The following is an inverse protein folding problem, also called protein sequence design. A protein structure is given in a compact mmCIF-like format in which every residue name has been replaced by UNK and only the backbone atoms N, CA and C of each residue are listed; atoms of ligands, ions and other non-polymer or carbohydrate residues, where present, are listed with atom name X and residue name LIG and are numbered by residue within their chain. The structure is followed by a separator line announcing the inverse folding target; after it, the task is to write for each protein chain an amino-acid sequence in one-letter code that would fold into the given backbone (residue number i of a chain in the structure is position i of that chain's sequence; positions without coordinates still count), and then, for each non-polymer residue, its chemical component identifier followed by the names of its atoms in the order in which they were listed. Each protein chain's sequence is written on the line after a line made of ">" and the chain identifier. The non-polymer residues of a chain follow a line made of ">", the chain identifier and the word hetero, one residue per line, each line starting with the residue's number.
data_IF_374368029099
#
_entry.id   IF_374368029099
#
_cell.length_a   1.000
_cell.length_b   1.000
_cell.length_c   1.000
_cell.angle_alpha   90.00
_cell.angle_beta   90.00
_cell.angle_gamma   90.00
#
_symmetry.space_group_name_H-M   'P 1'
#
loop_
_entity.id
_entity.type
_entity.pdbx_description
1 polymer ?
#
# COMPACT_ATOMS: atom_id res chain seq x y z
N UNK A 1 -22.63 2.33 -7.73
CA UNK A 1 -22.68 1.26 -7.15
C UNK A 1 -22.99 1.47 -5.79
N UNK A 2 -23.71 0.90 -5.19
CA UNK A 2 -24.66 1.17 -3.87
C UNK A 2 -23.37 -0.29 -3.06
N UNK A 3 -23.05 0.39 -2.05
CA UNK A 3 -22.35 -0.66 -1.13
C UNK A 3 -23.00 -1.45 -0.65
N UNK A 4 -22.25 -3.14 -0.75
CA UNK A 4 -23.49 -4.32 0.75
C UNK A 4 -22.56 -4.09 1.54
N UNK A 5 -24.19 -3.86 2.90
CA UNK A 5 -23.26 -3.95 4.15
C UNK A 5 -23.63 -5.71 4.98
N UNK A 6 -22.79 -5.92 5.22
CA UNK A 6 -22.94 -7.33 5.95
C UNK A 6 -22.32 -7.78 7.25
N UNK A 7 -23.30 -8.49 7.93
CA UNK A 7 -22.44 -8.96 9.46
C UNK A 7 -21.21 -9.71 9.40
N UNK A 8 -20.44 -9.64 10.31
CA UNK A 8 -19.34 -10.36 10.66
C UNK A 8 -18.74 -10.40 11.97
N UNK A 9 -19.23 -11.56 12.19
CA UNK A 9 -19.61 -12.58 13.57
C UNK A 9 -20.95 -11.32 14.16
N UNK A 10 -20.37 -11.07 15.69
CA UNK A 10 -20.83 -10.49 16.84
C UNK A 10 -21.45 -9.31 16.60
N UNK A 11 -19.78 -8.71 16.17
CA UNK A 11 -19.31 -7.19 16.79
C UNK A 11 -18.25 -6.20 15.95
N UNK A 12 -18.55 -7.51 14.62
CA UNK A 12 -18.19 -6.41 12.96
C UNK A 12 -18.90 -6.13 12.24
N UNK A 13 -18.63 -4.99 10.95
CA UNK A 13 -19.45 -5.41 9.93
C UNK A 13 -18.98 -5.19 8.37
N UNK A 14 -18.98 -5.94 7.39
CA UNK A 14 -18.02 -5.81 6.27
C UNK A 14 -18.82 -4.62 5.34
N UNK A 15 -18.47 -3.72 4.65
CA UNK A 15 -19.04 -2.90 3.53
C UNK A 15 -17.83 -3.17 2.24
N UNK A 16 -18.86 -3.76 1.37
CA UNK A 16 -18.23 -4.14 0.06
C UNK A 16 -18.33 -2.85 -0.81
N UNK A 17 -17.89 -2.35 -1.40
CA UNK A 17 -18.12 -1.51 -2.41
C UNK A 17 -17.76 -1.69 -4.23
N UNK A 18 -17.12 -3.19 -4.15
CA UNK A 18 -16.56 -3.66 -5.68
C UNK A 18 -16.13 -5.01 -5.03
N UNK A 19 -15.44 -5.50 -6.33
CA UNK A 19 -15.26 -7.02 -6.46
C UNK A 19 -13.50 -6.49 -7.30
N UNK A 20 -13.28 -5.37 -7.75
CA UNK A 20 -12.32 -5.45 -8.35
C UNK A 20 -10.68 -4.19 -7.93
N UNK A 21 -9.64 -4.01 -7.67
CA UNK A 21 -8.82 -3.31 -7.37
C UNK A 21 -8.83 -1.90 -8.64
N UNK A 22 -9.52 -1.17 -7.56
CA UNK A 22 -9.88 -0.08 -8.67
C UNK A 22 -9.37 1.52 -7.64
N UNK A 23 -8.96 2.46 -7.91
CA UNK A 23 -8.18 3.83 -7.31
C UNK A 23 -9.68 4.57 -7.04
N UNK A 24 -11.06 4.19 -7.88
CA UNK A 24 -12.32 5.47 -7.16
C UNK A 24 -12.97 4.27 -6.19
N UNK A 25 -12.91 3.09 -5.81
CA UNK A 25 -13.12 1.98 -4.72
C UNK A 25 -12.62 2.38 -3.80
N UNK A 26 -11.15 2.44 -3.25
CA UNK A 26 -10.42 3.12 -2.52
C UNK A 26 -10.74 4.33 -2.28
N UNK A 27 -10.69 5.67 -3.31
CA UNK A 27 -11.19 6.39 -2.72
C UNK A 27 -12.18 6.89 -2.05
N UNK A 28 -13.46 5.87 -2.41
CA UNK A 28 -14.71 5.67 -1.65
C UNK A 28 -14.43 5.26 -0.07
N UNK A 29 -13.70 4.56 -0.04
CA UNK A 29 -13.19 3.58 1.33
C UNK A 29 -12.87 4.81 1.87
N UNK A 30 -11.74 5.13 1.64
CA UNK A 30 -11.20 6.35 1.99
C UNK A 30 -11.77 7.65 2.87
N UNK A 31 -12.88 8.04 1.70
CA UNK A 31 -13.58 9.09 2.22
C UNK A 31 -14.70 8.72 3.43
N UNK A 32 -15.32 7.33 3.15
CA UNK A 32 -16.22 6.72 4.28
C UNK A 32 -15.22 6.48 5.23
N UNK A 33 -14.26 6.61 5.80
CA UNK A 33 -13.33 6.30 7.23
C UNK A 33 -13.58 7.57 7.58
N UNK A 34 -13.26 9.07 6.87
CA UNK A 34 -13.22 9.57 7.06
C UNK A 34 -14.25 10.27 7.46
N UNK A 35 -15.36 9.88 6.98
CA UNK A 35 -17.10 10.47 7.46
C UNK A 35 -17.26 9.44 8.38
N UNK A 36 -16.96 8.62 9.01
CA UNK A 36 -17.36 7.85 10.13
C UNK A 36 -16.29 8.22 11.37
N UNK A 37 -15.19 8.58 10.80
CA UNK A 37 -13.89 9.94 12.23
C UNK A 37 -14.64 10.45 12.51
N UNK A 38 -15.25 11.50 11.61
CA UNK A 38 -15.84 12.50 11.98
C UNK A 38 -16.71 12.43 12.62
N UNK A 39 -17.56 11.81 12.59
CA UNK A 39 -19.17 11.09 13.35
C UNK A 39 -18.54 11.09 15.01
N UNK A 40 -17.31 10.75 15.14
CA UNK A 40 -16.79 10.36 16.58
C UNK A 40 -17.86 9.95 17.32
N UNK A 41 -17.94 8.92 16.92
CA UNK A 41 -18.90 7.76 16.99
C UNK A 41 -17.85 6.62 18.65
N UNK A 42 -18.02 7.07 19.49
CA UNK A 42 -17.60 6.09 20.89
C UNK A 42 -18.49 4.67 20.60
N UNK A 43 -17.64 3.65 20.71
CA UNK A 43 -17.98 2.13 20.14
C UNK A 43 -17.62 2.01 18.88
N UNK A 44 -16.97 2.56 17.97
CA UNK A 44 -15.89 2.32 16.69
C UNK A 44 -14.69 2.05 17.44
N UNK A 45 -14.23 0.51 17.27
CA UNK A 45 -13.34 -0.29 18.12
C UNK A 45 -12.04 0.06 16.78
N UNK A 46 -12.02 -0.60 15.78
CA UNK A 46 -11.12 -0.44 14.55
C UNK A 46 -11.80 -0.01 12.86
N UNK A 47 -11.34 0.13 12.47
CA UNK A 47 -11.56 0.52 10.82
C UNK A 47 -10.39 0.01 10.12
N UNK A 48 -10.90 -1.30 9.53
CA UNK A 48 -9.66 -1.71 8.51
C UNK A 48 -9.99 -1.59 6.90
N UNK A 49 -9.54 -0.63 6.37
CA UNK A 49 -9.82 -0.96 4.81
C UNK A 49 -9.19 -1.63 4.05
N UNK A 50 -9.84 -2.42 2.96
CA UNK A 50 -8.85 -3.26 2.57
C UNK A 50 -9.00 -2.87 0.64
N UNK A 51 -8.38 -3.89 -0.25
CA UNK A 51 -8.69 -3.14 -1.64
C UNK A 51 -10.19 -2.57 -2.11
N UNK A 52 -11.08 -3.29 -1.92
CA UNK A 52 -12.37 -3.40 -2.07
C UNK A 52 -13.40 -3.24 -1.22
N UNK A 53 -13.18 -3.36 0.35
CA UNK A 53 -14.03 -3.24 1.44
C UNK A 53 -13.61 -2.52 2.21
N UNK A 54 -14.49 -2.16 3.59
CA UNK A 54 -14.06 -1.79 4.75
C UNK A 54 -14.83 -2.68 5.83
N UNK A 55 -13.79 -3.15 6.51
CA UNK A 55 -13.75 -3.44 8.17
C UNK A 55 -14.03 -2.98 8.93
N UNK A 56 -15.27 -3.27 9.50
CA UNK A 56 -15.76 -1.90 11.07
C UNK A 56 -15.96 -2.74 11.76
N UNK A 57 -15.07 -3.14 13.20
CA UNK A 57 -14.89 -3.53 14.78
C UNK A 57 -15.96 -2.70 15.35
N UNK A 58 -16.81 -3.18 16.25
CA UNK A 58 -17.97 -2.21 17.24
C UNK A 58 -17.61 -2.86 18.67
N UNK A 59 -18.17 -2.24 19.38
CA UNK A 59 -18.65 -2.48 20.34
C UNK A 59 -20.37 -2.49 20.45
N UNK A 60 -20.33 -4.07 20.37
CA UNK A 60 -21.65 -4.74 20.27
C UNK A 60 -22.85 -4.26 21.66
N UNK A 61 -22.40 -3.70 22.64
CA UNK A 61 -22.82 -3.05 23.86
C UNK A 61 -23.65 -1.93 23.42
N UNK A 62 -23.04 -1.20 22.50
CA UNK A 62 -23.32 0.11 22.38
C UNK A 62 -24.26 0.63 20.96
N UNK A 63 -23.56 -0.60 20.01
CA UNK A 63 -24.22 -0.88 19.10
C UNK A 63 -25.40 -1.92 18.55
N UNK A 64 -26.49 -2.04 18.01
CA UNK A 64 -26.40 -3.13 17.19
C UNK A 64 -26.28 -3.08 16.29
N UNK A 65 -26.55 -4.00 15.36
CA UNK A 65 -25.90 -4.14 13.70
C UNK A 65 -26.53 -3.09 13.09
N UNK A 66 -28.22 -2.91 13.19
CA UNK A 66 -29.39 -2.44 12.68
C UNK A 66 -29.04 -0.85 12.82
N UNK A 67 -28.79 -0.66 13.81
CA UNK A 67 -28.59 0.84 14.28
C UNK A 67 -27.08 1.22 13.91
N UNK A 68 -26.15 1.08 13.91
CA UNK A 68 -24.70 1.20 13.34
C UNK A 68 -25.16 1.09 11.37
N UNK A 69 -25.39 0.28 11.13
CA UNK A 69 -26.12 0.31 9.44
C UNK A 69 -26.60 1.56 9.07
N UNK A 70 -27.47 2.10 10.17
CA UNK A 70 -28.20 3.05 9.58
C UNK A 70 -27.59 4.57 10.15
N UNK A 71 -26.46 4.58 11.06
CA UNK A 71 -25.68 5.39 10.79
C UNK A 71 -24.75 5.84 9.82
N UNK A 72 -24.04 4.35 9.32
CA UNK A 72 -23.12 4.33 7.73
C UNK A 72 -23.60 4.66 6.88
N UNK A 73 -25.18 3.83 6.33
CA UNK A 73 -25.30 3.81 5.21
C UNK A 73 -25.62 5.48 4.39
N UNK A 74 -25.88 6.36 4.78
CA UNK A 74 -25.73 7.55 4.46
C UNK A 74 -24.28 8.10 3.96
N UNK A 75 -23.36 7.67 4.85
CA UNK A 75 -21.84 7.88 4.68
C UNK A 75 -20.90 7.54 3.04
N UNK A 76 -21.42 5.82 3.14
CA UNK A 76 -21.46 5.33 2.26
C UNK A 76 -21.63 5.51 0.99
N UNK A 77 -22.76 5.92 0.53
CA UNK A 77 -23.44 6.31 -0.35
C UNK A 77 -23.50 7.83 -1.43
N UNK A 78 -22.70 8.21 -0.05
CA UNK A 78 -22.28 10.11 -0.83
C UNK A 78 -21.72 9.98 -2.18
N UNK A 79 -21.76 10.92 -2.80
CA UNK A 79 -20.82 11.47 -3.67
C UNK A 79 -19.46 11.27 -3.75
N UNK A 80 -18.66 10.40 -4.66
CA UNK A 80 -17.22 10.53 -4.62
C UNK A 80 -16.27 11.96 -5.14
N UNK A 81 -16.34 12.88 -4.38
CA UNK A 81 -15.77 13.78 -4.54
C UNK A 81 -14.04 13.89 -5.64
N UNK A 82 -14.29 13.01 -6.77
CA UNK A 82 -13.11 13.41 -7.25
C UNK A 82 -12.78 14.98 -7.61
N UNK A 83 -11.29 15.14 -7.28
CA UNK A 83 -10.79 16.47 -7.53
C UNK A 83 -9.40 16.14 -8.15
N UNK A 84 -9.08 16.47 -9.17
CA UNK A 84 -7.76 15.74 -10.22
C UNK A 84 -6.76 17.08 -9.34
N UNK A 85 -7.40 18.59 -8.35
CA UNK A 85 -6.62 19.40 -8.00
C UNK A 85 -6.05 18.72 -6.53
N UNK A 86 -6.76 17.38 -5.68
CA UNK A 86 -6.45 17.58 -4.71
C UNK A 86 -4.95 16.97 -4.49
N UNK A 87 -4.63 17.45 -3.53
CA UNK A 87 -3.28 17.24 -3.41
C UNK A 87 -2.94 16.32 -2.61
N UNK A 88 -2.00 15.40 -3.02
CA UNK A 88 -1.84 13.81 -2.39
C UNK A 88 -0.23 13.58 -1.96
N UNK A 89 0.27 12.94 -1.32
CA UNK A 89 1.61 12.69 -0.50
C UNK A 89 2.09 11.49 -1.29
N UNK A 90 3.26 12.17 -1.68
CA UNK A 90 4.07 11.08 -2.98
C UNK A 90 5.54 11.16 -2.03
N UNK A 91 5.85 9.60 -1.38
CA UNK A 91 6.67 9.47 -0.25
C UNK A 91 7.92 8.75 -1.15
N UNK A 92 9.58 9.63 -1.64
CA UNK A 92 10.16 8.68 -2.22
C UNK A 92 11.30 7.61 -1.29
N UNK A 93 11.35 6.45 -1.91
CA UNK A 93 11.96 5.06 -1.44
C UNK A 93 13.14 4.71 -2.06
N UNK A 94 14.03 5.22 -2.17
CA UNK A 94 15.47 4.86 -2.54
C UNK A 94 15.71 3.60 -2.82
N UNK A 95 16.20 2.88 -3.62
CA UNK A 95 15.99 1.88 -3.59
C UNK A 95 17.14 0.94 -4.41
N UNK A 96 17.81 0.56 -4.43
CA UNK A 96 18.80 -0.42 -4.93
C UNK A 96 18.55 -1.66 -5.73
N UNK A 97 18.57 -1.70 -6.80
CA UNK A 97 17.73 -2.81 -7.73
C UNK A 97 19.18 -3.69 -8.25
N UNK A 98 18.72 -5.28 -8.39
CA UNK A 98 19.49 -6.24 -9.04
C UNK A 98 20.87 -6.15 -7.96
N UNK A 99 21.57 -6.97 -8.54
CA UNK A 99 22.74 -8.30 -7.79
C UNK A 99 22.51 -8.32 -6.96
N UNK A 100 23.01 -8.14 -5.49
CA UNK A 100 22.76 -8.68 -4.15
C UNK A 100 21.28 -8.81 -3.50
N UNK A 101 21.57 -7.46 -4.04
CA UNK A 101 20.14 -6.44 -3.40
C UNK A 101 18.72 -7.15 -4.26
N UNK A 102 18.84 -7.19 -5.25
CA UNK A 102 17.55 -7.62 -6.07
C UNK A 102 17.84 -8.84 -6.87
N UNK A 103 18.02 -10.32 -6.16
CA UNK A 103 18.49 -11.64 -6.92
C UNK A 103 17.83 -11.86 -8.09
N UNK A 104 16.87 -11.73 -8.18
CA UNK A 104 15.58 -11.81 -9.40
C UNK A 104 15.00 -11.21 -10.55
N UNK A 105 15.64 -9.91 -10.88
CA UNK A 105 15.48 -8.88 -11.36
C UNK A 105 15.71 -8.98 -12.80
N UNK A 106 16.62 -10.14 -12.70
CA UNK A 106 17.20 -11.10 -14.15
C UNK A 106 15.73 -11.62 -14.78
N UNK A 107 15.24 -12.40 -13.63
CA UNK A 107 14.03 -13.11 -13.79
C UNK A 107 13.09 -12.59 -14.67
N UNK A 108 12.67 -11.82 -13.83
CA UNK A 108 11.88 -10.35 -14.07
C UNK A 108 11.46 -9.87 -15.42
N UNK A 109 12.92 -9.44 -15.68
CA UNK A 109 13.16 -8.92 -17.52
C UNK A 109 13.26 -10.14 -18.34
N UNK A 110 13.59 -11.37 -18.07
CA UNK A 110 13.27 -12.50 -18.79
C UNK A 110 12.15 -12.99 -19.04
N UNK A 111 11.48 -13.05 -18.11
CA UNK A 111 9.88 -13.88 -18.07
C UNK A 111 9.15 -12.39 -18.92
N UNK A 112 9.34 -11.28 -18.94
CA UNK A 112 8.33 -10.09 -19.81
C UNK A 112 9.48 -9.92 -20.86
N UNK A 113 10.32 -10.67 -21.53
CA UNK A 113 11.31 -10.32 -22.53
C UNK A 113 11.74 -8.80 -22.52
N UNK A 114 11.53 -8.13 -21.41
CA UNK A 114 12.49 -7.18 -20.94
C UNK A 114 14.20 -7.24 -20.68
N UNK A 115 14.88 -6.05 -20.44
CA UNK A 115 16.08 -5.95 -20.37
C UNK A 115 15.60 -5.57 -18.46
N UNK A 116 16.75 -5.60 -17.87
CA UNK A 116 16.75 -5.18 -16.57
C UNK A 116 16.56 -3.53 -16.22
N UNK A 117 16.85 -2.88 -17.26
CA UNK A 117 17.11 -1.27 -17.27
C UNK A 117 15.75 -0.72 -17.37
N UNK A 118 14.99 -1.19 -18.52
CA UNK A 118 13.34 -1.69 -18.62
C UNK A 118 12.83 -2.22 -17.04
N UNK A 119 13.08 -2.95 -16.78
CA UNK A 119 12.16 -2.97 -15.58
C UNK A 119 12.33 -2.32 -14.45
N UNK A 120 13.82 -1.62 -14.59
CA UNK A 120 13.89 -0.77 -13.45
C UNK A 120 13.38 0.77 -13.71
N UNK A 121 13.46 1.00 -15.31
CA UNK A 121 12.48 2.23 -15.41
C UNK A 121 11.27 1.77 -15.29
N UNK A 122 10.33 1.29 -15.65
CA UNK A 122 9.16 0.85 -15.54
C UNK A 122 8.42 1.29 -13.76
N UNK A 123 9.44 0.27 -13.36
CA UNK A 123 8.84 0.63 -11.71
C UNK A 123 9.16 1.35 -10.95
N UNK A 124 10.58 2.48 -11.13
CA UNK A 124 10.77 3.62 -10.81
C UNK A 124 9.98 4.51 -11.41
N UNK A 125 8.98 4.41 -12.73
CA UNK A 125 8.44 5.44 -13.13
C UNK A 125 7.08 5.50 -13.00
N UNK A 126 6.45 4.87 -12.22
CA UNK A 126 4.93 4.10 -11.49
C UNK A 126 5.14 5.22 -9.86
N UNK A 127 3.89 6.03 -9.90
CA UNK A 127 3.48 6.20 -8.26
C UNK A 127 2.54 5.14 -7.82
N UNK A 128 2.95 4.56 -6.81
CA UNK A 128 2.22 3.38 -6.24
C UNK A 128 0.98 3.72 -5.45
N UNK A 129 -0.26 3.90 -5.61
CA UNK A 129 -1.07 4.15 -4.96
C UNK A 129 -1.25 2.98 -3.26
N UNK A 130 -0.77 3.55 -2.09
CA UNK A 130 -1.28 2.42 -0.50
C UNK A 130 -2.79 2.53 -0.82
N UNK A 131 -3.14 1.23 -0.93
CA UNK A 131 -4.71 0.90 -0.82
C UNK A 131 -4.46 0.61 0.66
N UNK A 132 -4.22 0.16 1.08
CA UNK A 132 -4.25 -0.76 3.24
C UNK A 132 -2.84 -0.61 3.09
N UNK A 133 -3.02 -1.05 4.86
CA UNK A 133 -1.51 -1.44 5.48
C UNK A 133 -2.25 -2.88 5.51
N UNK A 134 -0.91 -3.90 6.15
CA UNK A 134 -1.47 -5.60 7.38
C UNK A 134 -0.36 -6.36 6.38
N UNK A 135 -1.05 -7.31 6.86
CA UNK A 135 0.06 -8.66 7.18
C UNK A 135 0.75 -8.82 7.81
N UNK A 136 1.77 -7.61 8.26
CA UNK A 136 3.00 -7.27 9.25
C UNK A 136 3.15 -5.74 9.08
N UNK A 137 3.25 -5.51 10.74
CA UNK A 137 3.81 -3.76 10.73
C UNK A 137 4.07 -3.06 9.61
N UNK A 138 4.13 -2.25 8.79
CA UNK A 138 4.68 -1.63 7.73
C UNK A 138 4.67 -1.94 6.61
N UNK A 139 3.91 -3.22 6.21
CA UNK A 139 3.79 -3.96 5.12
C UNK A 139 2.64 -3.12 4.30
N UNK A 140 2.64 -2.56 3.30
CA UNK A 140 1.83 -2.23 2.01
C UNK A 140 1.36 -2.96 1.04
N UNK A 141 0.13 -2.75 0.85
CA UNK A 141 -0.65 -3.31 -0.43
C UNK A 141 -0.43 -2.18 -1.34
N UNK A 142 0.72 -2.26 -2.56
CA UNK A 142 0.25 -0.92 -3.32
C UNK A 142 -0.90 -1.33 -4.99
N UNK A 143 -0.80 -0.33 -5.51
CA UNK A 143 -1.77 -0.73 -6.75
C UNK A 143 -1.12 0.37 -7.65
N UNK A 144 -1.97 -0.28 -8.99
CA UNK A 144 -0.88 0.97 -10.35
C UNK A 144 0.16 0.18 -10.63
N UNK A 145 0.51 -1.17 -10.48
CA UNK A 145 2.17 -1.68 -10.93
C UNK A 145 1.58 -1.87 -12.83
N UNK A 146 2.29 -1.11 -13.35
CA UNK A 146 2.70 -1.85 -14.78
C UNK A 146 2.18 -3.03 -14.92
N UNK A 147 1.36 -3.75 -16.19
CA UNK A 147 1.45 -5.14 -16.39
C UNK A 147 2.59 -5.62 -16.91
N UNK A 148 3.57 -4.83 -17.80
CA UNK A 148 4.23 -5.27 -18.40
C UNK A 148 5.46 -6.22 -17.54
N UNK A 149 5.68 -5.63 -16.50
CA UNK A 149 6.80 -6.30 -15.37
C UNK A 149 5.57 -7.29 -14.32
N UNK A 150 4.94 -7.62 -14.53
CA UNK A 150 3.85 -8.41 -13.70
C UNK A 150 4.76 -9.81 -14.35
N UNK A 151 5.24 -10.49 -12.57
CA UNK A 151 5.62 -11.67 -12.91
C UNK A 151 5.23 -12.68 -11.78
N UNK A 152 4.97 -14.22 -11.94
CA UNK A 152 4.28 -14.96 -10.81
C UNK A 152 5.30 -14.94 -9.80
N UNK A 153 4.53 -15.67 -8.54
CA UNK A 153 5.59 -15.70 -7.44
C UNK A 153 6.23 -16.97 -7.70
N UNK A 154 7.27 -17.20 -6.79
CA UNK A 154 8.10 -18.47 -6.51
C UNK A 154 7.05 -19.75 -6.59
N UNK A 155 7.69 -20.65 -6.94
CA UNK A 155 7.20 -22.06 -6.45
C UNK A 155 7.55 -22.64 -5.43
N UNK A 156 8.31 -22.09 -4.69
CA UNK A 156 9.25 -22.33 -3.71
C UNK A 156 9.26 -21.17 -2.59
N UNK A 157 8.69 -20.75 -1.63
CA UNK A 157 8.70 -19.50 -1.61
C UNK A 157 10.11 -19.53 -0.34
N UNK A 158 11.12 -18.31 -0.38
CA UNK A 158 12.22 -18.47 0.68
C UNK A 158 12.03 -18.53 1.63
N UNK A 159 12.64 -19.02 2.47
CA UNK A 159 12.86 -19.23 3.96
C UNK A 159 12.87 -17.88 5.29
N UNK A 160 13.60 -16.89 4.14
CA UNK A 160 14.00 -15.43 4.58
C UNK A 160 14.46 -14.81 3.47
N UNK A 161 13.97 -14.10 3.60
CA UNK A 161 13.81 -12.58 2.37
C UNK A 161 14.24 -11.71 3.81
N UNK A 162 15.24 -10.47 3.45
CA UNK A 162 15.57 -9.44 4.05
C UNK A 162 14.85 -8.24 4.25
N UNK A 163 14.55 -7.53 5.17
CA UNK A 163 13.88 -5.92 5.51
C UNK A 163 14.40 -5.29 4.29
N UNK A 164 13.38 -4.68 4.30
CA UNK A 164 13.59 -3.47 2.97
C UNK A 164 13.43 -4.21 1.88
N UNK A 165 13.44 -5.25 0.91
CA UNK A 165 13.57 -6.20 0.01
C UNK A 165 12.08 -5.74 -1.14
N UNK A 166 12.54 -5.51 -2.04
CA UNK A 166 11.45 -4.79 -2.90
C UNK A 166 11.06 -5.42 -3.64
N UNK A 167 10.37 -6.08 -3.82
CA UNK A 167 9.52 -7.67 -4.73
C UNK A 167 8.34 -7.28 -5.96
N UNK A 168 8.11 -7.90 -6.70
CA UNK A 168 7.03 -8.23 -7.35
C UNK A 168 6.29 -9.91 -7.59
N UNK A 169 4.82 -9.95 -7.50
CA UNK A 169 4.57 -10.99 -7.13
C UNK A 169 2.80 -11.09 -7.74
N UNK A 170 2.67 -11.86 -8.98
CA UNK A 170 1.60 -11.50 -10.02
C UNK A 170 1.63 -10.00 -10.85
N UNK A 171 0.78 -9.05 -10.69
CA UNK A 171 0.27 -7.78 -10.84
C UNK A 171 0.35 -6.72 -9.68
N UNK A 172 1.02 -7.22 -8.68
CA UNK A 172 1.61 -6.76 -7.05
C UNK A 172 3.10 -6.57 -7.12
N UNK A 173 3.35 -5.07 -6.72
CA UNK A 173 4.45 -4.81 -6.09
C UNK A 173 4.77 -4.15 -4.57
N UNK A 174 5.62 -4.22 -3.53
CA UNK A 174 5.60 -4.04 -2.32
C UNK A 174 7.01 -4.10 -1.65
N UNK A 175 6.68 -3.44 -0.33
CA UNK A 175 8.68 -3.56 0.34
C UNK A 175 8.25 -4.53 1.41
N UNK A 176 9.17 -5.32 1.44
CA UNK A 176 9.01 -6.05 3.01
C UNK A 176 9.14 -5.34 4.46
N UNK A 177 8.51 -5.04 5.07
CA UNK A 177 9.53 -3.93 6.56
C UNK A 177 9.97 -4.70 7.38
N UNK A 178 9.90 -6.46 7.32
CA UNK A 178 10.76 -7.28 8.27
C UNK A 178 11.17 -8.71 7.48
N UNK A 179 12.51 -8.83 8.24
CA UNK A 179 12.99 -10.22 8.21
C UNK A 179 11.95 -10.90 7.90
N UNK A 180 11.29 -12.21 6.83
CA UNK A 180 10.25 -12.80 6.57
C UNK A 180 10.30 -13.90 5.86
N UNK A 181 9.81 -15.09 5.68
CA UNK A 181 9.36 -16.11 4.59
C UNK A 181 8.93 -15.70 3.53
N UNK A 182 8.58 -15.99 2.49
CA UNK A 182 8.38 -15.10 0.99
C UNK A 182 8.42 -16.01 -0.22
N UNK A 183 7.54 -15.35 -0.78
CA UNK A 183 7.63 -15.92 -2.55
C UNK A 183 7.73 -15.04 -3.46
N UNK A 184 7.77 -13.77 -2.98
CA UNK A 184 7.92 -12.65 -4.23
C UNK A 184 8.84 -12.92 -5.15
N UNK A 185 9.52 -12.44 -5.92
CA UNK A 185 10.53 -11.87 -7.03
C UNK A 185 11.27 -10.89 -6.58
N UNK A 186 12.24 -10.72 -5.80
CA UNK A 186 12.85 -9.73 -4.95
C UNK A 186 13.79 -8.74 -6.19
N UNK A 187 13.38 -7.63 -6.38
CA UNK A 187 13.93 -6.99 -7.83
C UNK A 187 14.98 -5.56 -7.54
N UNK A 188 15.06 -5.48 -6.02
CA UNK A 188 15.67 -4.42 -5.26
C UNK A 188 16.03 -4.81 -3.73
N UNK A 189 16.03 -3.27 -3.00
CA UNK A 189 16.16 -3.36 -1.78
C UNK A 189 16.40 -1.60 -1.02
N UNK A 190 15.30 -1.32 -0.23
CA UNK A 190 15.48 0.09 0.14
C UNK A 190 16.16 0.08 1.47
N UNK A 191 17.26 1.05 2.18
CA UNK A 191 17.78 0.92 3.18
C UNK A 191 16.54 1.81 4.33
N UNK A 192 15.51 1.86 4.14
CA UNK A 192 14.55 2.26 4.93
C UNK A 192 14.37 1.51 5.60
N UNK A 193 13.96 1.68 6.98
CA UNK A 193 12.60 1.02 7.89
C UNK A 193 11.53 1.55 7.80
N UNK A 194 10.71 0.60 7.07
CA UNK A 194 9.27 0.41 6.92
C UNK A 194 8.50 0.44 7.84
N UNK A 195 8.72 0.13 9.18
CA UNK A 195 8.56 0.46 10.49
C UNK A 195 9.03 0.40 11.72
N UNK A 196 8.69 1.71 12.62
CA UNK A 196 9.85 1.67 13.78
C UNK A 196 8.90 2.16 14.80
N UNK A 197 9.02 1.10 15.68
CA UNK A 197 7.89 1.29 16.87
C UNK A 197 8.64 2.60 18.15
N UNK A 198 9.60 3.20 17.43
CA UNK A 198 10.01 4.17 18.18
C UNK A 198 9.74 5.97 18.20
N UNK A 199 9.16 5.44 16.24
CA UNK A 199 8.56 6.91 15.79
C UNK A 199 7.44 6.88 16.35
N UNK A 200 6.99 8.47 16.36
CA UNK A 200 5.49 8.83 16.90
C UNK A 200 4.46 8.14 15.65
N UNK A 201 4.94 8.19 14.72
CA UNK A 201 4.07 7.52 13.44
C UNK A 201 5.22 6.09 13.30
N UNK A 202 4.85 5.11 13.70
CA UNK A 202 5.48 4.10 13.54
C UNK A 202 5.84 3.54 11.97
N UNK A 203 4.80 3.76 11.63
CA UNK A 203 4.74 3.01 10.23
C UNK A 203 4.76 4.10 9.29
N UNK A 204 5.94 4.63 8.40
CA UNK A 204 6.67 4.96 7.78
C UNK A 204 5.79 5.49 6.37
N UNK A 205 4.78 4.72 5.98
CA UNK A 205 3.15 5.02 4.98
C UNK A 205 2.37 4.71 5.56
N UNK A 206 1.17 5.08 5.22
CA UNK A 206 -0.28 4.98 5.47
C UNK A 206 -1.48 5.19 4.05
N UNK A 207 -2.33 4.06 4.59
CA UNK A 207 -3.21 4.31 3.08
C UNK A 207 -3.77 5.11 2.92
N UNK A 208 -3.53 5.66 1.47
CA UNK A 208 -3.80 6.87 0.95
C UNK A 208 -2.36 7.88 0.27
N UNK A 209 -1.27 7.67 1.15
CA UNK A 209 0.32 8.11 0.35
C UNK A 209 0.03 7.62 -0.97
N UNK A 210 1.09 7.69 -1.70
CA UNK A 210 1.80 7.60 -2.67
C UNK A 210 3.15 6.30 -2.33
N UNK A 211 3.87 6.01 -3.11
CA UNK A 211 5.21 5.09 -3.06
C UNK A 211 5.79 5.58 -4.22
N UNK A 212 7.00 6.13 -4.43
CA UNK A 212 7.67 6.63 -5.70
C UNK A 212 9.47 5.50 -4.95
N UNK A 213 9.75 4.70 -6.10
CA UNK A 213 10.63 4.21 -6.02
C UNK A 213 11.78 4.98 -6.26
N UNK A 214 12.91 5.11 -5.78
CA UNK A 214 13.97 5.70 -6.59
C UNK A 214 15.52 5.36 -6.70
N UNK A 215 15.75 4.46 -8.07
CA UNK A 215 16.94 4.06 -7.93
C UNK A 215 18.18 4.92 -7.31
N UNK A 216 19.04 4.30 -6.32
CA UNK A 216 20.73 4.35 -6.10
C UNK A 216 21.59 3.56 -6.30
N UNK A 217 22.32 3.79 -6.25
CA UNK A 217 23.43 3.05 -6.03
C UNK A 217 23.63 2.53 -4.47
N UNK A 218 24.93 1.40 -4.84
CA UNK A 218 25.57 0.97 -3.29
C UNK A 218 26.04 1.62 -2.06
N UNK A 219 26.57 2.72 -2.87
CA UNK A 219 27.44 3.67 -1.66
C UNK A 219 26.10 4.52 -1.09
N UNK A 220 24.97 5.24 -1.86
CA UNK A 220 23.96 5.35 -1.16
C UNK A 220 23.43 4.94 -0.74
N UNK A 221 22.93 3.61 -0.72
CA UNK A 221 22.56 3.01 0.22
C UNK A 221 22.97 2.62 1.39
N UNK A 222 24.02 2.21 1.67
CA UNK A 222 25.00 1.90 2.53
C UNK A 222 24.79 3.23 3.66
N UNK A 223 24.90 4.91 3.11
CA UNK A 223 25.04 6.10 3.69
C UNK A 223 23.82 6.53 4.50
N UNK A 224 22.76 5.90 3.57
CA UNK A 224 21.27 6.38 3.77
C UNK A 224 21.04 5.41 5.48
N UNK A 225 21.31 4.02 5.16
CA UNK A 225 21.43 2.95 6.44
C UNK A 225 22.14 3.61 7.32
N UNK A 226 23.29 3.69 7.24
CA UNK A 226 24.26 4.47 8.27
C UNK A 226 23.39 5.67 9.27
N UNK A 227 22.39 6.43 8.62
CA UNK A 227 22.07 7.61 8.75
C UNK A 227 20.25 7.11 9.95
N UNK A 228 20.46 5.92 9.40
CA UNK A 228 18.76 5.28 10.28
C UNK A 228 18.26 5.94 10.35
N UNK A 229 17.37 6.42 11.41
CA UNK A 229 16.12 7.25 11.36
C UNK A 229 16.43 8.63 11.86
N UNK A 230 17.65 8.90 11.43
CA UNK A 230 17.89 10.65 11.08
C UNK A 230 17.41 10.76 9.61
N UNK A 231 18.04 9.99 8.72
CA UNK A 231 17.51 9.90 7.30
C UNK A 231 15.96 10.21 7.38
N UNK A 232 15.50 10.97 6.52
CA UNK A 232 14.55 11.65 6.20
C UNK A 232 13.89 11.26 4.77
N UNK A 233 13.27 10.52 4.51
CA UNK A 233 12.76 10.45 2.58
C UNK A 233 12.49 11.84 2.03
N UNK A 234 12.43 12.13 1.32
CA UNK A 234 12.16 12.90 0.20
C UNK A 234 10.09 12.79 0.15
N UNK A 235 9.45 13.77 0.59
CA UNK A 235 7.69 14.11 0.35
C UNK A 235 7.53 15.15 -0.50
N UNK A 236 7.02 14.55 -1.46
CA UNK A 236 6.40 15.60 -2.55
C UNK A 236 4.63 15.59 -2.14
N UNK A 237 4.51 17.08 -2.03
CA UNK A 237 2.43 17.04 -2.21
C UNK A 237 2.51 17.68 -3.63
N UNK A 238 2.07 16.45 -4.41
CA UNK A 238 1.25 16.79 -5.65
C UNK A 238 0.42 16.68 -6.16
N UNK A 239 -0.17 16.98 -7.07
CA UNK A 239 -1.55 16.82 -7.79
C UNK A 239 -1.89 15.60 -8.39
N UNK A 240 -3.46 14.89 -8.04
CA UNK A 240 -3.63 13.40 -8.59
C UNK A 240 -3.16 13.55 -10.06
N UNK A 241 -3.60 14.49 -11.13
CA UNK A 241 -3.33 14.35 -12.48
C UNK A 241 -1.52 14.98 -12.68
N UNK A 242 -1.08 14.98 -11.72
CA UNK A 242 0.57 14.80 -11.94
C UNK A 242 1.28 13.83 -11.50
N UNK A 243 0.64 13.02 -11.06
CA UNK A 243 0.81 11.35 -10.66
C UNK A 243 1.87 10.99 -11.96
N UNK A 244 3.01 9.97 -11.90
CA UNK A 244 3.38 9.78 -12.49
C UNK A 244 2.80 7.84 -13.03
N UNK A 245 2.66 7.38 -14.27
CA UNK A 245 2.11 6.03 -14.41
C UNK A 245 0.51 5.82 -14.12
N UNK A 246 -0.11 6.66 -13.63
CA UNK A 246 -1.85 6.28 -13.26
C UNK A 246 -2.29 7.13 -15.07
N UNK A 247 -2.42 5.68 -16.03
CA UNK A 247 -3.63 5.66 -16.94
C UNK A 247 -4.24 4.19 -16.93
#
# INVERSE_FOLDING_TARGET
>A
MNPTISPVGDSAISIEFGQVIDPKINQRIRQTVAGIESLHLEGIIEMVPTYCALLIQYDALRYTYAELCHIIEPICTQPIQSDESELVTVIEIPTVYGGEFGPDLGFVAFHNHLTEADVVSIHSGTDYLVYMMGFIPGFTYLGGMDPRIATPRLSSPRTHIPAGSVGIAGEQTGTYPSDSPGGWQIIGRTPLSMYDASREEAALLKAGDYVRYVPIDESAFHCIKKLGSSFKPVVHHVKVGDLRGGK
#
